data_IF_631917230061
#
_entry.id   IF_631917230061
#
_cell.length_a   1.000
_cell.length_b   1.000
_cell.length_c   1.000
_cell.angle_alpha   90.00
_cell.angle_beta   90.00
_cell.angle_gamma   90.00
#
_symmetry.space_group_name_H-M   'P 1'
#
loop_
_entity.id
_entity.type
_entity.pdbx_description
1 polymer ?
#
# COMPACT_ATOMS: atom_id res chain seq x y z
N UNK A 1 -15.53 8.29 15.41
CA UNK A 1 -17.04 8.69 14.52
C UNK A 1 -18.22 7.52 14.69
N UNK A 2 -17.53 6.06 14.70
CA UNK A 2 -18.24 4.94 15.18
C UNK A 2 -18.94 4.89 16.44
N UNK A 3 -17.89 5.37 17.36
CA UNK A 3 -18.38 5.39 19.10
C UNK A 3 -19.81 6.61 18.85
N UNK A 4 -19.91 7.63 18.36
CA UNK A 4 -20.70 8.51 17.93
C UNK A 4 -21.76 8.10 17.72
N UNK A 5 -22.10 7.07 17.04
CA UNK A 5 -22.99 5.86 16.65
C UNK A 5 -23.60 5.18 17.03
N UNK A 6 -23.07 4.87 18.49
CA UNK A 6 -23.53 3.75 19.54
C UNK A 6 -22.90 2.06 19.24
N UNK A 7 -21.49 2.58 18.37
CA UNK A 7 -20.81 1.07 18.55
C UNK A 7 -19.87 1.64 19.73
N UNK A 8 -19.91 0.45 20.80
CA UNK A 8 -19.18 0.14 21.85
C UNK A 8 -17.72 -0.74 21.09
N UNK A 9 -16.43 -0.86 21.84
CA UNK A 9 -15.11 -1.33 21.05
C UNK A 9 -14.78 -2.01 22.03
N UNK A 10 -14.48 -2.95 21.95
CA UNK A 10 -13.99 -4.02 23.06
C UNK A 10 -12.17 -3.85 23.39
N UNK A 11 -11.47 -3.27 22.19
CA UNK A 11 -9.88 -2.94 22.01
C UNK A 11 -9.98 -1.20 22.11
N UNK A 12 -8.99 -0.76 22.80
CA UNK A 12 -8.38 0.91 22.03
C UNK A 12 -7.95 1.32 21.32
N UNK A 13 -7.01 0.34 20.40
CA UNK A 13 -6.33 0.53 19.11
C UNK A 13 -6.25 -0.47 18.30
N UNK A 14 -7.50 -1.57 17.87
CA UNK A 14 -7.47 -2.38 17.21
C UNK A 14 -8.33 -2.29 15.63
N UNK A 15 -7.74 -1.96 14.83
CA UNK A 15 -7.74 -1.49 13.15
C UNK A 15 -8.61 -2.39 13.00
N UNK A 16 -8.45 -3.85 13.18
CA UNK A 16 -9.30 -5.23 12.78
C UNK A 16 -10.58 -4.19 13.41
N UNK A 17 -10.82 -4.78 14.39
CA UNK A 17 -12.11 -4.05 14.92
C UNK A 17 -12.65 -2.91 14.57
N UNK A 18 -12.24 -1.83 14.23
CA UNK A 18 -12.92 -0.66 13.51
C UNK A 18 -13.17 -1.08 12.38
N UNK A 19 -12.71 -1.95 11.70
CA UNK A 19 -13.22 -2.54 10.35
C UNK A 19 -14.36 -3.30 10.13
N UNK A 20 -14.32 -4.24 11.56
CA UNK A 20 -15.61 -5.19 11.70
C UNK A 20 -16.71 -4.22 11.95
N UNK A 21 -16.61 -3.90 12.47
CA UNK A 21 -17.33 -2.67 13.27
C UNK A 21 -18.25 -1.61 11.88
N UNK A 22 -17.22 -0.77 11.23
CA UNK A 22 -17.83 0.00 10.13
C UNK A 22 -18.23 -1.07 9.40
N UNK A 23 -17.85 -2.32 8.90
CA UNK A 23 -18.51 -2.81 7.90
C UNK A 23 -19.49 -3.18 7.95
N UNK A 24 -19.96 -3.34 9.44
CA UNK A 24 -21.18 -4.39 9.60
C UNK A 24 -22.14 -3.19 9.35
N UNK A 25 -21.81 -2.18 9.79
CA UNK A 25 -22.75 -0.79 10.15
C UNK A 25 -22.93 -0.60 8.74
N UNK A 26 -21.95 -0.25 7.83
CA UNK A 26 -21.83 0.68 6.88
C UNK A 26 -22.25 0.60 5.38
N UNK A 27 -21.58 -1.28 5.67
CA UNK A 27 -21.29 -2.17 4.71
C UNK A 27 -20.69 -1.39 3.92
N UNK A 28 -20.16 -2.10 2.31
CA UNK A 28 -18.86 -1.52 1.83
C UNK A 28 -18.92 -0.50 1.60
N UNK A 29 -20.04 0.53 1.69
CA UNK A 29 -19.55 1.85 1.77
C UNK A 29 -18.56 2.76 3.22
N UNK A 30 -18.23 1.56 3.82
CA UNK A 30 -17.46 2.26 4.82
C UNK A 30 -16.18 2.91 4.18
N UNK A 31 -15.74 2.20 3.33
CA UNK A 31 -14.36 2.03 2.21
C UNK A 31 -14.17 3.86 2.11
N UNK A 32 -14.95 4.43 1.70
CA UNK A 32 -14.79 5.73 1.54
C UNK A 32 -14.24 6.58 2.83
N UNK A 33 -14.93 5.95 3.91
CA UNK A 33 -14.43 6.30 4.98
C UNK A 33 -12.82 6.45 5.25
N UNK A 34 -12.01 5.48 5.17
CA UNK A 34 -11.28 4.49 5.35
C UNK A 34 -9.69 5.16 4.65
N UNK A 35 -8.91 6.18 5.74
CA UNK A 35 -7.64 6.73 5.17
C UNK A 35 -6.43 6.09 5.26
N UNK A 36 -5.82 5.45 4.57
CA UNK A 36 -4.23 4.58 4.91
C UNK A 36 -3.91 3.76 3.93
N UNK A 37 -3.01 2.79 3.93
CA UNK A 37 -2.57 1.62 3.54
C UNK A 37 -2.98 0.60 3.71
N UNK A 38 -3.55 -0.29 3.05
CA UNK A 38 -4.73 -1.22 3.17
C UNK A 38 -4.70 -2.13 2.18
N UNK A 39 -4.77 -3.69 2.60
CA UNK A 39 -5.46 -4.62 1.84
C UNK A 39 -5.97 -5.83 2.32
N UNK A 40 -7.76 -5.48 2.49
CA UNK A 40 -8.55 -6.04 3.28
C UNK A 40 -9.24 -6.71 2.44
N UNK A 41 -9.56 -8.20 3.22
CA UNK A 41 -10.99 -9.04 2.83
C UNK A 41 -11.56 -8.99 3.79
N UNK A 42 -12.71 -9.15 3.65
CA UNK A 42 -13.52 -9.99 5.04
C UNK A 42 -14.89 -10.73 4.29
N UNK A 43 -15.43 -11.48 5.02
CA UNK A 43 -16.47 -12.48 4.95
C UNK A 43 -17.69 -12.12 5.65
N UNK A 44 -18.79 -11.77 4.54
CA UNK A 44 -20.27 -11.77 5.20
C UNK A 44 -20.84 -13.05 5.24
N UNK A 45 -21.47 -13.63 6.05
CA UNK A 45 -21.79 -14.78 6.52
C UNK A 45 -22.92 -14.74 6.22
N UNK A 46 -23.94 -13.57 6.19
CA UNK A 46 -25.34 -13.58 5.89
C UNK A 46 -25.70 -13.46 4.55
N UNK A 47 -24.56 -13.01 3.39
CA UNK A 47 -24.95 -13.04 1.77
C UNK A 47 -24.25 -14.46 1.41
N UNK A 48 -22.90 -14.72 1.99
CA UNK A 48 -22.24 -15.65 1.49
C UNK A 48 -21.00 -15.52 0.50
N UNK A 49 -20.62 -14.25 0.71
CA UNK A 49 -19.63 -12.98 -0.03
C UNK A 49 -18.54 -12.58 0.48
N UNK A 50 -17.75 -12.60 -0.08
CA UNK A 50 -16.26 -12.57 0.14
C UNK A 50 -15.95 -10.91 -0.32
N UNK A 51 -15.48 -10.10 0.31
CA UNK A 51 -14.75 -8.81 -0.04
C UNK A 51 -13.34 -9.23 -0.46
N UNK A 52 -13.19 -8.09 -1.11
CA UNK A 52 -11.82 -7.87 -1.46
C UNK A 52 -11.66 -6.48 -1.77
N UNK A 53 -10.70 -5.58 -1.04
CA UNK A 53 -10.29 -3.97 -1.18
C UNK A 53 -9.24 -3.79 -1.14
N UNK A 54 -8.80 -3.15 -1.75
CA UNK A 54 -7.45 -2.12 -2.35
C UNK A 54 -7.22 -0.77 -1.56
N UNK A 55 -6.51 -0.07 -0.89
CA UNK A 55 -6.31 1.19 -0.87
C UNK A 55 -6.83 2.09 -1.96
N UNK A 56 -6.78 3.05 -2.05
CA UNK A 56 -6.83 4.18 -3.24
C UNK A 56 -5.83 4.31 -3.76
N UNK A 57 -4.09 4.25 -4.01
CA UNK A 57 -3.39 4.42 -4.38
C UNK A 57 -2.47 3.03 -4.46
N UNK A 58 -2.93 1.87 -3.93
CA UNK A 58 -2.71 0.88 -4.16
C UNK A 58 -1.14 0.38 -3.91
N UNK A 59 -1.28 1.01 -2.91
CA UNK A 59 0.11 0.50 -1.80
C UNK A 59 0.23 -0.42 -1.40
N UNK A 60 -0.65 -1.41 -1.13
CA UNK A 60 -0.50 -2.75 -0.24
C UNK A 60 -0.85 -3.24 -1.72
N UNK A 61 -0.39 -4.53 -1.83
CA UNK A 61 -0.43 -5.67 -2.95
C UNK A 61 -1.66 -6.32 -2.83
N UNK A 62 -2.71 -6.56 -3.44
CA UNK A 62 -3.74 -8.03 -3.25
C UNK A 62 -3.91 -8.55 -4.83
N UNK A 63 -3.27 -9.96 -4.93
CA UNK A 63 -3.78 -10.44 -5.76
C UNK A 63 -4.89 -11.43 -5.56
N UNK A 64 -5.27 -12.41 -6.21
CA UNK A 64 -6.33 -12.78 -6.57
C UNK A 64 -6.30 -13.62 -7.67
N UNK A 65 -6.97 -15.59 -7.51
CA UNK A 65 -7.31 -16.13 -8.59
C UNK A 65 -8.24 -16.77 -8.24
N UNK A 66 -9.82 -17.53 -9.56
CA UNK A 66 -10.40 -18.21 -9.11
C UNK A 66 -10.92 -18.95 -9.95
N UNK A 67 -11.72 -20.17 -9.86
CA UNK A 67 -12.10 -21.14 -10.86
C UNK A 67 -13.71 -21.83 -9.98
N UNK A 68 -14.28 -22.75 -10.43
CA UNK A 68 -15.91 -22.76 -10.59
C UNK A 68 -15.70 -23.12 -9.35
N UNK A 69 -14.84 -23.87 -7.73
CA UNK A 69 -14.88 -24.30 -6.68
C UNK A 69 -13.90 -23.55 -5.63
N UNK A 70 -13.45 -22.43 -6.04
CA UNK A 70 -12.20 -21.03 -4.94
C UNK A 70 -12.26 -20.36 -5.73
N UNK A 71 -11.54 -19.73 -4.72
CA UNK A 71 -11.46 -18.22 -4.64
C UNK A 71 -9.67 -18.16 -3.83
N UNK A 72 -8.65 -18.10 -4.28
CA UNK A 72 -7.44 -17.53 -3.40
C UNK A 72 -7.32 -16.19 -3.40
N UNK A 73 -7.01 -15.81 -2.68
CA UNK A 73 -6.46 -14.27 -2.36
C UNK A 73 -5.01 -14.04 -1.30
N UNK A 74 -4.24 -12.93 -1.80
CA UNK A 74 -2.83 -12.82 -0.62
C UNK A 74 -2.49 -11.04 -1.43
N UNK A 75 -1.25 -11.30 -0.47
CA UNK A 75 -1.01 -9.99 -0.57
C UNK A 75 0.79 -10.41 -1.58
N UNK A 76 1.01 -11.51 -1.89
CA UNK A 76 2.36 -12.42 -2.50
C UNK A 76 1.82 -13.41 -3.30
N UNK A 77 2.01 -13.06 -4.76
CA UNK A 77 1.59 -13.65 -5.94
C UNK A 77 2.01 -14.80 -6.16
N UNK A 78 3.29 -15.15 -5.65
CA UNK A 78 4.34 -16.50 -5.50
C UNK A 78 3.45 -17.48 -4.72
N UNK A 79 2.98 -16.90 -3.16
CA UNK A 79 2.20 -17.72 -2.45
C UNK A 79 0.84 -18.32 -3.46
N UNK A 80 -0.03 -17.60 -4.04
CA UNK A 80 -1.33 -18.05 -4.52
C UNK A 80 -0.34 -19.02 -5.79
N UNK A 81 0.58 -18.80 -6.43
CA UNK A 81 0.98 -20.15 -7.41
C UNK A 81 1.23 -21.15 -7.07
N UNK A 82 2.26 -21.04 -5.86
CA UNK A 82 2.41 -22.55 -5.04
C UNK A 82 1.36 -23.18 -4.53
N UNK A 83 -0.03 -22.41 -4.16
CA UNK A 83 -1.11 -23.05 -3.62
C UNK A 83 -1.86 -23.45 -4.52
N UNK A 84 -1.99 -23.36 -5.70
CA UNK A 84 -2.90 -23.60 -6.72
C UNK A 84 -2.05 -24.47 -7.66
N UNK A 85 -0.64 -24.86 -7.73
CA UNK A 85 0.05 -26.30 -8.75
C UNK A 85 -0.01 -25.94 -9.79
N UNK A 86 -1.10 -24.79 -10.23
CA UNK A 86 -1.33 -25.03 -11.69
C UNK A 86 -1.15 -23.35 -11.83
N UNK A 87 -0.71 -23.02 -13.17
CA UNK A 87 -0.08 -21.80 -13.53
C UNK A 87 0.55 -22.07 -15.15
N UNK A 88 -0.16 -20.74 -15.84
CA UNK A 88 1.01 -20.85 -17.11
C UNK A 88 1.20 -19.46 -17.17
N UNK A 89 2.31 -18.62 -18.16
CA UNK A 89 2.69 -17.71 -18.30
C UNK A 89 1.92 -16.78 -19.26
N UNK A 90 1.40 -15.81 -19.13
CA UNK A 90 0.64 -14.90 -19.88
C UNK A 90 1.40 -14.23 -20.71
N UNK A 91 1.49 -14.99 -22.40
CA UNK A 91 2.61 -14.50 -23.35
C UNK A 91 2.21 -13.04 -23.43
N UNK A 92 0.70 -12.07 -23.34
CA UNK A 92 1.01 -10.66 -23.44
C UNK A 92 1.06 -9.82 -22.37
N UNK A 93 1.43 -10.67 -21.50
CA UNK A 93 2.19 -10.23 -19.91
C UNK A 93 3.91 -10.55 -19.89
N UNK A 94 3.92 -11.29 -20.54
CA UNK A 94 5.30 -11.65 -20.72
C UNK A 94 6.23 -10.21 -22.01
N UNK A 95 5.30 -10.30 -22.94
CA UNK A 95 5.46 -9.40 -23.55
C UNK A 95 5.75 -8.04 -23.10
N UNK A 96 4.59 -7.32 -22.85
CA UNK A 96 5.04 -6.14 -21.47
C UNK A 96 6.01 -5.97 -20.47
N UNK A 97 6.19 -6.79 -20.20
CA UNK A 97 7.29 -7.00 -19.15
C UNK A 97 8.42 -7.17 -19.36
N UNK A 98 8.71 -7.42 -21.01
CA UNK A 98 9.79 -7.66 -21.58
C UNK A 98 9.95 -5.84 -22.01
N UNK A 99 9.23 -5.42 -22.46
CA UNK A 99 9.22 -3.70 -23.09
C UNK A 99 9.06 -2.90 -21.81
N UNK A 100 8.56 -2.96 -20.57
CA UNK A 100 8.35 -2.35 -19.98
C UNK A 100 9.24 -2.28 -18.61
N UNK A 101 9.55 -3.54 -18.29
CA UNK A 101 10.01 -3.74 -16.96
C UNK A 101 8.89 -4.19 -16.05
N UNK A 102 7.51 -3.75 -16.28
CA UNK A 102 6.26 -4.28 -15.27
C UNK A 102 5.38 -4.92 -16.11
N UNK A 103 4.29 -5.46 -15.10
CA UNK A 103 3.24 -6.06 -15.55
C UNK A 103 2.31 -5.02 -15.36
N UNK A 104 1.17 -4.29 -16.17
CA UNK A 104 0.50 -3.22 -15.39
C UNK A 104 -1.02 -4.61 -14.85
N UNK A 105 -1.55 -3.51 -13.90
CA UNK A 105 -2.37 -3.94 -13.54
C UNK A 105 -3.66 -3.89 -14.79
N UNK A 106 -4.87 -4.97 -14.30
CA UNK A 106 -5.32 -5.89 -13.32
C UNK A 106 -3.91 -7.66 -13.56
N UNK A 107 -3.27 -7.21 -14.74
CA UNK A 107 -2.63 -8.27 -15.38
C UNK A 107 -1.61 -8.80 -13.75
N UNK A 108 -1.59 -9.95 -14.42
CA UNK A 108 0.50 -10.45 -13.28
C UNK A 108 0.61 -11.42 -14.64
N UNK A 109 2.20 -11.61 -14.62
CA UNK A 109 2.60 -12.48 -15.33
C UNK A 109 2.00 -13.98 -15.68
N UNK A 110 1.43 -14.27 -14.34
CA UNK A 110 0.62 -15.38 -14.65
C UNK A 110 -1.30 -15.54 -15.69
N UNK A 111 -1.12 -16.30 -16.22
CA UNK A 111 -2.74 -16.46 -16.89
C UNK A 111 -3.65 -16.88 -15.81
N UNK A 112 -4.97 -15.86 -15.67
CA UNK A 112 -6.16 -16.31 -14.68
C UNK A 112 -5.52 -15.97 -13.08
N UNK A 113 -4.11 -15.22 -13.00
CA UNK A 113 -3.92 -14.36 -11.57
C UNK A 113 -3.83 -12.90 -12.14
N UNK A 114 -4.92 -12.31 -10.59
CA UNK A 114 -5.11 -10.93 -11.29
C UNK A 114 -4.77 -10.20 -9.91
N UNK A 115 -4.37 -8.94 -10.40
CA UNK A 115 -4.02 -7.74 -9.18
C UNK A 115 -5.48 -7.02 -9.30
N UNK A 116 -5.73 -6.80 -8.10
CA UNK A 116 -6.94 -6.00 -7.73
C UNK A 116 -5.95 -4.60 -7.94
N UNK A 117 -6.86 -3.56 -8.56
CA UNK A 117 -6.44 -1.97 -8.73
C UNK A 117 -6.28 -1.37 -7.98
N UNK A 118 -5.81 -0.28 -7.84
CA UNK A 118 -5.80 1.00 -6.74
C UNK A 118 -7.21 1.57 -7.05
N UNK A 119 -7.35 1.69 -5.38
CA UNK A 119 -9.01 2.00 -5.32
C UNK A 119 -10.58 1.57 -6.10
N UNK A 120 -10.03 0.02 -5.69
CA UNK A 120 -11.00 -0.97 -6.43
C UNK A 120 -11.83 -2.06 -5.31
N UNK A 121 -12.80 -2.20 -5.26
CA UNK A 121 -12.94 -3.74 -4.74
C UNK A 121 -14.14 -4.85 -5.52
N UNK A 122 -13.38 -5.84 -5.00
CA UNK A 122 -13.94 -7.14 -5.79
C UNK A 122 -15.18 -7.50 -4.45
N UNK A 123 -16.97 -7.49 -4.67
CA UNK A 123 -17.09 -8.93 -4.28
C UNK A 123 -17.48 -10.27 -5.00
N UNK A 124 -17.25 -11.12 -4.35
CA UNK A 124 -17.11 -12.59 -4.71
C UNK A 124 -18.28 -13.29 -4.15
N UNK A 125 -19.52 -14.22 -4.58
CA UNK A 125 -19.98 -14.74 -4.39
C UNK A 125 -19.74 -16.01 -4.40
N UNK A 126 -19.69 -16.80 -2.91
CA UNK A 126 -19.18 -18.01 -2.36
C UNK A 126 -20.31 -18.99 -3.25
N UNK A 127 -21.61 -18.85 -2.96
CA UNK A 127 -22.43 -19.54 -3.91
C UNK A 127 -22.36 -20.31 -4.98
N UNK A 128 -22.22 -19.20 -6.08
CA UNK A 128 -21.80 -19.45 -7.08
C UNK A 128 -20.86 -19.49 -7.75
N UNK A 129 -19.66 -19.25 -7.14
CA UNK A 129 -17.88 -19.21 -7.44
C UNK A 129 -17.49 -17.97 -8.47
N UNK A 130 -18.61 -17.01 -8.59
CA UNK A 130 -18.21 -15.97 -9.50
C UNK A 130 -17.86 -14.57 -9.01
N UNK A 131 -17.81 -13.53 -9.71
CA UNK A 131 -17.15 -12.20 -9.21
C UNK A 131 -18.45 -11.75 -8.95
N UNK A 132 -19.61 -11.01 -8.27
CA UNK A 132 -20.47 -10.18 -8.47
C UNK A 132 -20.64 -8.67 -8.79
N UNK A 133 -19.17 -8.06 -8.19
CA UNK A 133 -19.25 -6.99 -8.51
C UNK A 133 -17.85 -6.71 -8.32
N UNK A 134 -17.39 -5.89 -9.21
CA UNK A 134 -15.86 -4.78 -9.38
C UNK A 134 -15.82 -3.84 -9.71
N UNK A 135 -15.50 -2.78 -8.72
CA UNK A 135 -15.57 -1.09 -9.29
C UNK A 135 -14.55 -0.54 -8.24
N UNK A 136 -14.26 0.46 -8.67
CA UNK A 136 -13.38 1.64 -8.08
C UNK A 136 -14.36 2.23 -7.33
N UNK A 137 -14.11 2.67 -6.34
CA UNK A 137 -15.00 3.44 -5.26
C UNK A 137 -14.52 4.71 -4.89
N UNK A 138 -13.14 5.19 -6.03
CA UNK A 138 -12.38 6.42 -5.86
C UNK A 138 -11.91 6.51 -7.11
N UNK A 139 -11.98 7.68 -7.61
CA UNK A 139 -11.01 8.08 -8.33
C UNK A 139 -10.50 9.73 -8.45
N UNK A 140 -9.36 9.66 -9.04
CA UNK A 140 -8.49 10.79 -8.80
C UNK A 140 -9.08 12.09 -9.82
N UNK A 141 -9.21 11.75 -11.07
CA UNK A 141 -9.68 12.35 -11.65
C UNK A 141 -10.76 13.47 -11.58
N UNK A 142 -11.84 12.69 -10.80
CA UNK A 142 -12.99 13.63 -10.47
C UNK A 142 -12.08 14.42 -8.86
N UNK A 143 -11.21 14.25 -8.69
CA UNK A 143 -10.93 15.62 -7.82
C UNK A 143 -9.98 16.70 -7.93
N UNK A 144 -9.72 16.34 -9.24
CA UNK A 144 -8.73 17.11 -9.84
C UNK A 144 -9.50 18.99 -10.09
N UNK A 145 -9.43 19.34 -9.26
CA UNK A 145 -10.20 20.49 -9.86
C UNK A 145 -9.10 21.50 -10.44
N UNK A 146 -9.77 22.64 -10.92
CA UNK A 146 -9.22 23.88 -11.54
C UNK A 146 -8.37 25.21 -10.51
N UNK A 147 -8.19 24.68 -9.15
CA UNK A 147 -7.86 25.34 -7.92
C UNK A 147 -6.43 26.09 -8.73
N UNK A 148 -6.11 26.96 -8.49
CA UNK A 148 -4.24 27.42 -8.26
C UNK A 148 -3.64 26.75 -7.29
N UNK A 149 -2.65 25.92 -7.71
CA UNK A 149 -1.61 25.46 -6.53
C UNK A 149 -1.27 26.49 -5.61
N UNK A 150 -1.84 26.12 -4.10
CA UNK A 150 -0.98 27.16 -2.97
C UNK A 150 0.31 26.09 -2.14
N UNK A 151 1.19 27.10 -1.83
CA UNK A 151 2.42 26.43 -1.59
C UNK A 151 2.02 26.18 -0.38
N UNK A 152 1.63 26.97 0.64
CA UNK A 152 1.01 26.53 2.24
C UNK A 152 0.27 25.13 2.50
N UNK A 153 -0.93 25.36 1.64
CA UNK A 153 -1.84 24.43 1.46
C UNK A 153 -1.11 22.90 0.94
N UNK A 154 -0.23 23.19 0.43
CA UNK A 154 0.52 21.80 0.06
C UNK A 154 1.23 21.46 1.16
N UNK A 155 2.30 22.62 1.56
CA UNK A 155 3.44 21.73 2.96
C UNK A 155 2.35 21.78 4.30
N UNK A 156 1.15 22.05 4.34
CA UNK A 156 0.15 21.34 5.65
C UNK A 156 -0.47 20.10 5.04
N UNK A 157 -0.75 19.73 3.83
CA UNK A 157 -0.87 18.54 3.31
C UNK A 157 0.34 17.17 3.46
N UNK A 158 1.32 17.96 3.06
CA UNK A 158 2.21 17.09 3.09
C UNK A 158 2.82 16.66 4.39
N UNK A 159 3.04 17.53 5.30
CA UNK A 159 2.93 17.72 6.82
C UNK A 159 2.38 16.43 7.40
N UNK A 160 0.86 16.62 7.22
CA UNK A 160 -0.36 15.49 7.41
C UNK A 160 0.02 14.08 7.55
N UNK A 161 0.13 14.35 6.04
CA UNK A 161 0.84 12.79 4.94
C UNK A 161 1.78 12.40 6.10
N UNK A 162 2.78 13.24 6.17
CA UNK A 162 4.55 12.41 7.23
C UNK A 162 3.55 12.25 8.45
N UNK A 163 2.84 13.15 9.18
CA UNK A 163 2.33 12.95 10.72
C UNK A 163 1.50 11.31 10.55
N UNK A 164 0.75 11.30 9.66
CA UNK A 164 -0.27 10.00 9.92
C UNK A 164 0.92 8.56 9.15
N UNK A 165 1.62 8.79 9.56
CA UNK A 165 2.50 7.56 9.26
C UNK A 165 3.80 7.56 10.04
N UNK A 166 3.68 7.94 11.25
CA UNK A 166 4.52 8.30 12.45
C UNK A 166 4.10 7.76 13.74
N UNK A 167 2.62 7.17 13.22
CA UNK A 167 1.87 6.24 14.34
C UNK A 167 2.09 4.80 14.53
N UNK A 168 3.38 4.24 15.66
CA UNK A 168 3.52 2.97 15.70
C UNK A 168 4.08 3.07 17.02
N UNK A 169 4.05 1.58 17.16
CA UNK A 169 4.06 1.04 18.55
C UNK A 169 5.74 0.86 18.98
N UNK A 170 6.52 0.93 18.03
CA UNK A 170 8.06 1.18 17.86
C UNK A 170 8.84 2.38 17.18
N UNK A 171 9.93 2.53 17.66
CA UNK A 171 10.50 3.62 16.96
C UNK A 171 10.86 3.57 15.47
N UNK A 172 10.62 4.51 14.77
CA UNK A 172 10.14 5.23 13.71
C UNK A 172 11.62 4.87 12.84
N UNK A 173 11.69 4.66 12.07
CA UNK A 173 12.82 5.02 11.25
C UNK A 173 12.38 5.41 9.55
N UNK A 174 13.34 6.19 8.80
CA UNK A 174 13.46 6.76 7.36
C UNK A 174 14.66 6.43 6.85
N UNK A 175 14.25 5.54 5.47
CA UNK A 175 14.95 5.45 4.45
C UNK A 175 15.65 6.77 3.81
N UNK A 176 16.81 6.77 3.86
CA UNK A 176 17.60 8.31 3.20
C UNK A 176 18.13 8.33 2.20
N UNK A 177 17.97 8.41 0.88
CA UNK A 177 18.92 8.43 0.02
C UNK A 177 19.72 9.83 -0.62
N UNK A 178 18.97 10.58 -0.08
CA UNK A 178 19.65 12.20 0.10
C UNK A 178 18.88 13.04 -1.64
N UNK A 179 17.90 12.29 -2.23
CA UNK A 179 17.22 12.66 -3.33
C UNK A 179 15.96 13.68 -2.41
N UNK A 180 15.41 14.26 -3.38
CA UNK A 180 14.60 15.28 -3.29
C UNK A 180 13.23 14.96 -1.83
N UNK A 181 12.84 13.65 -2.32
CA UNK A 181 11.56 13.00 -2.02
C UNK A 181 12.09 12.69 -0.60
N UNK A 182 12.85 11.70 -0.21
CA UNK A 182 13.28 11.30 1.19
C UNK A 182 14.48 12.59 2.02
N UNK A 183 15.08 13.51 1.64
CA UNK A 183 14.93 14.70 2.59
C UNK A 183 14.16 15.73 3.01
N UNK A 184 12.74 15.87 2.27
CA UNK A 184 11.43 16.82 2.35
C UNK A 184 10.97 15.92 3.38
N UNK A 185 11.02 14.37 3.54
CA UNK A 185 10.35 13.97 4.68
C UNK A 185 11.44 14.38 6.43
N UNK A 186 12.86 13.77 5.93
CA UNK A 186 13.29 14.00 6.95
C UNK A 186 13.55 15.65 7.93
N UNK A 187 13.07 16.80 6.29
CA UNK A 187 13.09 18.10 6.66
C UNK A 187 11.86 18.38 7.78
N UNK A 188 11.00 17.73 7.04
CA UNK A 188 9.15 18.30 7.83
C UNK A 188 9.41 17.53 8.87
N UNK A 189 10.01 15.97 9.35
CA UNK A 189 9.82 15.49 10.58
C UNK A 189 10.93 16.70 11.71
N UNK A 190 11.98 17.05 10.85
CA UNK A 190 12.90 17.99 11.86
C UNK A 190 12.12 18.69 12.33
N UNK A 191 11.35 19.95 11.41
CA UNK A 191 10.85 21.09 11.61
C UNK A 191 9.69 20.98 12.47
N UNK A 192 9.74 19.80 13.11
CA UNK A 192 8.73 19.73 13.94
C UNK A 192 8.90 18.83 15.24
N UNK A 193 10.36 19.22 15.13
CA UNK A 193 10.76 18.48 16.47
C UNK A 193 11.28 17.02 16.65
N UNK A 194 10.59 16.36 15.60
CA UNK A 194 10.63 14.69 16.15
C UNK A 194 11.83 13.94 15.50
N UNK A 195 12.15 13.29 16.81
CA UNK A 195 13.86 12.62 16.57
C UNK A 195 13.32 11.80 15.63
N UNK A 196 14.64 11.61 14.66
CA UNK A 196 14.80 10.80 13.49
C UNK A 196 15.91 10.34 13.52
N UNK A 197 15.60 8.50 13.42
CA UNK A 197 16.47 7.83 13.05
C UNK A 197 16.54 7.06 11.35
N UNK A 198 17.67 7.51 10.50
CA UNK A 198 17.61 7.18 8.80
C UNK A 198 18.68 6.45 8.85
N UNK A 199 18.30 5.77 8.06
CA UNK A 199 19.20 4.49 6.93
C UNK A 199 19.51 4.78 5.88
N UNK A 200 20.75 4.48 5.12
CA UNK A 200 21.03 4.59 3.75
C UNK A 200 21.52 3.33 3.28
N UNK A 201 21.09 2.81 2.38
CA UNK A 201 22.22 1.58 1.35
C UNK A 201 23.02 2.24 0.39
N UNK A 202 24.20 1.74 0.38
CA UNK A 202 25.28 2.14 -0.16
C UNK A 202 26.15 1.26 -1.00
N UNK A 203 26.20 1.64 -1.86
CA UNK A 203 26.75 0.59 -2.99
C UNK A 203 28.83 0.71 -3.55
N UNK A 204 29.07 -0.64 -3.70
CA UNK A 204 31.05 -0.34 -3.51
C UNK A 204 30.75 0.20 -5.28
N UNK A 205 29.73 0.04 -5.95
CA UNK A 205 29.90 0.44 -7.20
C UNK A 205 29.47 2.09 -7.12
N UNK A 206 30.22 3.42 -7.14
CA UNK A 206 30.20 4.56 -7.36
C UNK A 206 29.23 5.54 -8.29
N UNK A 207 28.86 4.41 -9.38
CA UNK A 207 27.97 4.99 -9.89
C UNK A 207 26.82 5.16 -9.46
N UNK A 208 26.20 4.12 -8.60
CA UNK A 208 24.59 4.19 -7.72
C UNK A 208 24.71 4.33 -6.25
N UNK A 209 25.82 4.90 -5.96
CA UNK A 209 26.39 5.22 -4.72
C UNK A 209 25.85 6.81 -4.53
N UNK A 210 24.49 6.87 -3.68
CA UNK A 210 24.20 7.98 -3.28
C UNK A 210 24.56 8.40 -1.57
N UNK A 211 25.55 8.29 -0.94
CA UNK A 211 26.01 8.20 0.10
C UNK A 211 26.43 9.47 0.42
N UNK A 212 27.09 10.06 -0.29
CA UNK A 212 27.30 11.46 -0.63
C UNK A 212 26.52 12.63 0.19
N UNK A 213 25.28 12.35 -0.85
CA UNK A 213 23.76 13.34 -0.65
C UNK A 213 23.20 12.81 0.74
N UNK A 214 23.20 11.63 0.87
CA UNK A 214 22.41 11.09 2.54
C UNK A 214 23.27 11.77 3.70
N UNK A 215 24.28 11.65 3.39
CA UNK A 215 25.00 12.13 4.59
C UNK A 215 25.14 12.91 4.71
N UNK A 216 25.28 14.36 3.78
CA UNK A 216 24.64 15.37 3.58
C UNK A 216 23.39 16.65 4.64
N UNK A 217 22.34 15.07 4.13
CA UNK A 217 21.31 15.45 4.89
C UNK A 217 20.54 15.36 6.51
N UNK A 218 21.55 13.63 6.31
CA UNK A 218 21.72 13.40 7.55
C UNK A 218 22.54 14.55 8.35
N UNK A 219 23.68 14.57 8.09
CA UNK A 219 24.37 15.36 9.28
C UNK A 219 23.43 16.66 9.68
N UNK A 220 22.67 17.33 8.80
CA UNK A 220 21.99 18.63 9.33
C UNK A 220 20.59 18.21 9.87
N UNK A 221 19.92 17.20 9.61
CA UNK A 221 18.42 17.01 10.23
C UNK A 221 18.31 15.60 10.87
N UNK A 222 18.88 14.30 10.52
CA UNK A 222 19.09 13.38 12.07
C UNK A 222 20.12 12.82 13.20
N UNK A 223 19.00 12.73 13.64
CA UNK A 223 19.81 12.37 15.29
C UNK A 223 20.64 11.30 14.92
N UNK A 224 20.18 10.42 14.12
CA UNK A 224 21.31 9.13 14.18
C UNK A 224 20.99 8.46 12.72
N UNK A 225 22.31 7.83 12.30
CA UNK A 225 22.39 7.77 10.72
C UNK A 225 23.22 6.32 10.96
N UNK A 226 22.63 5.22 9.89
CA UNK A 226 23.26 4.18 9.47
C UNK A 226 23.22 3.74 8.29
N UNK A 227 24.60 3.21 7.55
CA UNK A 227 24.99 3.38 6.26
C UNK A 227 24.88 1.56 6.67
N UNK A 228 24.52 0.71 5.58
CA UNK A 228 24.18 -0.81 5.05
C UNK A 228 24.68 -0.33 4.02
N UNK A 229 26.30 -1.81 3.97
CA UNK A 229 26.16 -1.50 2.28
C UNK A 229 25.29 -2.77 2.14
N UNK A 230 25.70 -2.58 1.01
CA UNK A 230 24.65 -3.78 -0.05
C UNK A 230 25.71 -4.46 -1.00
N UNK A 231 26.20 -5.25 -0.86
CA UNK A 231 27.30 -6.24 -1.24
C UNK A 231 26.20 -7.04 -2.47
N UNK A 232 26.37 -7.54 -3.80
CA UNK A 232 26.06 -8.14 -5.13
C UNK A 232 25.83 -9.68 -4.89
N UNK A 233 26.09 -10.12 -3.70
CA UNK A 233 26.40 -11.34 -3.46
C UNK A 233 25.22 -11.60 -2.53
N UNK A 234 24.64 -10.76 -1.97
CA UNK A 234 23.66 -10.91 -0.98
C UNK A 234 22.35 -11.17 -1.95
N UNK A 235 22.62 -10.63 -2.96
CA UNK A 235 20.87 -10.59 -3.73
C UNK A 235 20.66 -11.90 -4.96
N UNK A 236 21.84 -13.33 -4.56
CA UNK A 236 21.70 -14.27 -5.15
C UNK A 236 21.07 -15.72 -4.29
#
# INVERSE_FOLDING_TARGET
YLEQQGINFYSDHSDTEVLLNGFSYFGINFVDKLVGQFSISFYDANSNELFLIRDRLGQKPLFYTYNSNEILFGSNLKSLVMMNKEYRIDPDSLGEYLDLGVVTSPRTIFKDYYKLQPAEFLVFDLNTYQVKTQKKYWNIEEKVGSERFDLNEFHNLFSKSIQSREVADVDIATFLSGGIDSSSIIKNMNDRNVPINSFSVIYEDKKYDESKWSKLVADKYSNNHENSLLDLVDIS
#
